data_IF_994755813284
#
_entry.id   IF_994755813284
#
_cell.length_a   1.000
_cell.length_b   1.000
_cell.length_c   1.000
_cell.angle_alpha   90.00
_cell.angle_beta   90.00
_cell.angle_gamma   90.00
#
_symmetry.space_group_name_H-M   'P 1'
#
loop_
_entity.id
_entity.type
_entity.pdbx_description
1 polymer ?
#
# COMPACT_ATOMS: atom_id res chain seq x y z
N UNK A 1 13.56 16.97 6.62
CA UNK A 1 14.72 15.83 5.65
C UNK A 1 13.45 14.71 5.27
N UNK A 2 12.47 14.46 6.32
CA UNK A 2 11.15 13.60 6.29
C UNK A 2 10.26 13.95 5.23
N UNK A 3 10.22 15.33 4.92
CA UNK A 3 9.09 15.66 3.59
C UNK A 3 10.06 15.55 2.35
N UNK A 4 10.86 16.02 2.35
CA UNK A 4 12.05 15.63 0.72
C UNK A 4 12.07 14.28 0.79
N UNK A 5 12.35 13.12 1.68
CA UNK A 5 12.45 12.43 1.71
C UNK A 5 10.64 11.38 0.77
N UNK A 6 10.12 11.76 1.41
CA UNK A 6 8.28 11.17 1.10
C UNK A 6 8.17 11.71 -0.39
N UNK A 7 8.68 12.89 -0.45
CA UNK A 7 8.71 13.63 -2.07
C UNK A 7 9.46 12.38 -3.10
N UNK A 8 10.56 12.07 -2.70
CA UNK A 8 11.01 11.36 -3.48
C UNK A 8 10.47 9.93 -3.40
N UNK A 9 10.31 9.23 -2.32
CA UNK A 9 9.86 8.30 -2.55
C UNK A 9 8.78 7.94 -3.40
N UNK A 10 7.63 9.31 -2.92
CA UNK A 10 6.55 8.83 -3.72
C UNK A 10 6.42 8.95 -5.43
N UNK A 11 7.43 9.94 -5.72
CA UNK A 11 7.76 10.01 -6.90
C UNK A 11 8.54 8.96 -7.94
N UNK A 12 9.46 8.09 -6.74
CA UNK A 12 9.97 7.11 -7.67
C UNK A 12 9.29 5.77 -7.03
N UNK A 13 8.06 5.59 -6.66
CA UNK A 13 6.66 4.68 -6.63
C UNK A 13 6.18 4.92 -7.96
N UNK A 14 5.86 5.49 -8.47
CA UNK A 14 4.98 6.61 -9.72
C UNK A 14 6.02 6.07 -10.89
N UNK A 15 7.02 6.50 -11.09
CA UNK A 15 8.06 6.37 -12.10
C UNK A 15 8.16 4.92 -12.23
N UNK A 16 8.42 4.09 -11.50
CA UNK A 16 8.16 2.59 -11.23
C UNK A 16 7.00 2.06 -12.26
N UNK A 17 6.20 2.35 -11.88
CA UNK A 17 5.08 1.85 -12.29
C UNK A 17 4.70 2.24 -13.78
N UNK A 18 5.05 3.28 -14.13
CA UNK A 18 4.76 4.06 -15.44
C UNK A 18 5.88 3.41 -16.41
N UNK A 19 6.76 3.12 -15.93
CA UNK A 19 7.78 2.46 -16.74
C UNK A 19 8.11 0.70 -16.57
N UNK A 20 6.62 0.47 -16.32
CA UNK A 20 6.03 -0.78 -15.97
C UNK A 20 6.76 -2.42 -15.01
N UNK A 21 7.78 -1.18 -14.45
CA UNK A 21 8.61 -1.63 -13.31
C UNK A 21 7.23 -2.34 -11.90
N UNK A 22 7.59 -3.40 -11.10
CA UNK A 22 7.14 -3.67 -10.39
C UNK A 22 7.72 -2.74 -8.85
N UNK A 23 6.92 -2.53 -7.93
CA UNK A 23 7.20 -1.60 -6.82
C UNK A 23 8.46 -1.76 -5.74
N UNK A 24 8.36 -3.81 -5.80
CA UNK A 24 9.17 -4.35 -4.87
C UNK A 24 9.48 -5.61 -5.47
N UNK A 25 10.42 -6.02 -5.62
CA UNK A 25 10.89 -7.66 -5.74
C UNK A 25 10.87 -8.00 -4.75
N UNK A 26 11.78 -8.47 -3.92
CA UNK A 26 11.53 -8.78 -2.40
C UNK A 26 11.44 -8.43 -1.56
N UNK A 27 11.25 -7.12 -1.33
CA UNK A 27 11.84 -6.26 -0.32
C UNK A 27 10.05 -5.99 0.83
N UNK A 28 8.97 -6.81 0.27
CA UNK A 28 7.47 -6.52 0.32
C UNK A 28 6.74 -5.22 -0.17
N UNK A 29 6.08 -4.93 0.38
CA UNK A 29 5.06 -3.11 0.06
C UNK A 29 5.17 -2.57 1.20
N UNK A 30 4.98 -2.92 2.47
CA UNK A 30 4.96 -2.17 3.43
C UNK A 30 4.42 -0.49 3.10
N UNK A 31 4.19 0.09 4.16
CA UNK A 31 3.80 1.57 3.47
C UNK A 31 4.04 2.41 2.73
N UNK A 32 5.54 2.20 2.67
CA UNK A 32 6.44 3.19 1.85
C UNK A 32 6.02 2.80 -0.43
N UNK A 33 5.64 1.39 -0.21
CA UNK A 33 5.28 1.33 -1.90
C UNK A 33 4.13 1.24 -1.72
N UNK A 34 3.23 1.54 -0.65
CA UNK A 34 1.78 1.41 -1.90
C UNK A 34 1.16 2.51 -2.21
N UNK A 35 1.27 4.39 -1.76
CA UNK A 35 1.10 5.46 -2.38
C UNK A 35 1.50 5.28 -3.27
N UNK A 36 0.77 5.95 -4.38
CA UNK A 36 1.61 5.82 -5.58
C UNK A 36 2.40 4.84 -6.51
N UNK A 37 1.93 3.47 -5.71
CA UNK A 37 3.01 2.47 -6.04
C UNK A 37 2.06 0.99 -5.74
N UNK A 38 1.96 0.43 -5.19
CA UNK A 38 1.18 -1.31 -4.99
C UNK A 38 -0.70 -0.63 -4.95
N UNK A 39 -0.95 -0.04 -4.45
CA UNK A 39 -2.28 0.85 -4.37
C UNK A 39 -2.81 0.88 -6.01
N UNK A 40 -1.86 1.30 -6.63
CA UNK A 40 -2.19 1.16 -8.52
C UNK A 40 -1.48 0.13 -9.17
N UNK A 41 -0.94 -0.84 -8.70
CA UNK A 41 -0.16 -1.95 -9.07
C UNK A 41 -1.03 -3.09 -9.37
N UNK A 42 -2.12 -3.06 -8.12
CA UNK A 42 -2.82 -4.79 -7.98
C UNK A 42 -3.87 -4.27 -8.89
N UNK A 43 -4.64 -5.35 -9.20
CA UNK A 43 -5.34 -5.60 -10.05
C UNK A 43 -6.83 -5.17 -8.64
N UNK A 44 -7.73 -4.83 -8.87
CA UNK A 44 -9.20 -4.34 -7.58
C UNK A 44 -9.19 -6.07 -7.15
N UNK A 45 -9.87 -6.73 -7.63
CA UNK A 45 -10.17 -8.14 -6.90
C UNK A 45 -9.47 -8.79 -6.39
N UNK A 46 -7.70 -8.43 -6.63
CA UNK A 46 -6.46 -9.04 -5.76
C UNK A 46 -7.08 -8.38 -4.26
N UNK A 47 -7.37 -6.96 -4.44
CA UNK A 47 -7.52 -6.26 -3.41
C UNK A 47 -8.87 -7.07 -2.29
N UNK A 48 -9.77 -7.48 -2.84
CA UNK A 48 -10.57 -7.74 -2.45
C UNK A 48 -10.36 -9.68 -1.58
N UNK A 49 -9.73 -10.31 -2.51
CA UNK A 49 -9.18 -11.45 -1.86
C UNK A 49 -8.75 -11.24 -0.50
N UNK A 50 -7.60 -10.24 -1.02
CA UNK A 50 -7.30 -9.67 0.62
C UNK A 50 -7.99 -9.00 1.82
N UNK A 51 -8.52 -8.25 1.69
CA UNK A 51 -9.57 -7.92 2.85
C UNK A 51 -10.37 -9.15 3.12
N UNK A 52 -11.11 -9.76 2.47
CA UNK A 52 -11.94 -10.86 2.65
C UNK A 52 -11.24 -12.19 3.86
N UNK A 53 -9.75 -12.32 3.24
CA UNK A 53 -9.27 -12.92 4.38
C UNK A 53 -8.37 -12.53 5.57
N UNK A 54 -8.49 -11.21 5.46
CA UNK A 54 -8.52 -10.45 6.53
C UNK A 54 -9.01 -10.28 7.52
N UNK A 55 -10.46 -9.93 6.70
CA UNK A 55 -11.81 -9.76 7.75
C UNK A 55 -11.59 -11.10 8.71
N UNK A 56 -11.76 -12.36 8.01
CA UNK A 56 -11.66 -13.69 8.87
C UNK A 56 -10.94 -13.85 9.90
N UNK A 57 -8.97 -13.24 9.55
CA UNK A 57 -8.18 -13.89 10.51
C UNK A 57 -8.16 -12.57 11.54
N UNK A 58 -8.37 -11.58 11.26
CA UNK A 58 -8.31 -10.67 12.26
C UNK A 58 -9.20 -9.74 11.81
N UNK A 59 -10.86 -10.10 12.37
CA UNK A 59 -11.86 -9.38 12.69
C UNK A 59 -11.33 -8.10 13.19
N UNK A 60 -10.90 -7.69 14.09
CA UNK A 60 -10.52 -6.25 14.94
C UNK A 60 -9.57 -5.68 13.87
N UNK A 61 -8.97 -6.38 13.29
CA UNK A 61 -8.32 -5.15 12.17
C UNK A 61 -6.94 -4.88 13.34
N UNK A 62 -6.46 -5.49 13.91
CA UNK A 62 -5.24 -5.59 15.19
C UNK A 62 -3.89 -5.59 14.76
N UNK A 63 -4.14 -6.63 13.75
CA UNK A 63 -2.69 -6.51 13.19
C UNK A 63 -2.10 -5.75 11.67
N UNK A 64 -1.39 -4.77 12.05
CA UNK A 64 -0.95 -4.03 11.10
C UNK A 64 -1.84 -3.52 9.87
N UNK A 65 -2.88 -2.41 10.52
CA UNK A 65 -3.78 -2.05 9.97
C UNK A 65 -3.51 -0.96 8.89
N UNK A 66 -3.55 -1.07 7.49
CA UNK A 66 -3.49 0.11 7.02
C UNK A 66 -1.99 -0.48 6.02
N UNK A 67 -1.07 -1.99 6.58
CA UNK A 67 0.10 -1.64 6.19
C UNK A 67 0.17 -1.95 4.23
N UNK A 68 -0.75 -3.13 3.72
CA UNK A 68 -0.54 -3.75 2.80
C UNK A 68 -2.30 -3.12 2.37
N UNK A 69 -3.10 -3.23 2.83
CA UNK A 69 -4.53 -2.90 2.39
C UNK A 69 -5.02 -1.77 3.70
N UNK A 70 -6.70 -1.96 3.58
CA UNK A 70 -6.90 -0.81 4.33
C UNK A 70 -8.13 -2.34 4.44
N UNK A 71 -8.72 -2.26 5.84
CA UNK A 71 -9.00 -3.24 6.25
C UNK A 71 -10.65 -3.12 5.87
N UNK A 72 -11.51 -3.82 5.99
CA UNK A 72 -12.99 -3.30 5.21
C UNK A 72 -13.69 -2.60 6.33
N UNK A 73 -14.52 -2.18 5.30
CA UNK A 73 -15.36 -0.80 6.70
C UNK A 73 -14.36 0.30 7.39
N UNK A 74 -13.14 0.39 6.97
CA UNK A 74 -11.91 1.03 7.76
C UNK A 74 -11.21 2.01 6.78
N UNK A 75 -10.75 3.08 6.56
CA UNK A 75 -9.79 3.98 6.16
C UNK A 75 -8.57 4.19 6.93
N UNK A 76 -7.16 3.97 6.61
CA UNK A 76 -6.65 4.75 7.29
C UNK A 76 -5.35 5.85 6.81
N UNK A 77 -5.23 6.45 7.82
CA UNK A 77 -4.89 8.06 7.19
C UNK A 77 -3.02 7.46 6.81
N UNK A 78 -3.04 7.45 5.66
CA UNK A 78 -1.27 7.31 4.83
C UNK A 78 -0.48 8.28 5.23
N UNK A 79 0.72 8.25 6.24
CA UNK A 79 1.51 9.23 6.60
C UNK A 79 1.50 10.08 4.88
N UNK A 80 2.10 9.61 3.91
CA UNK A 80 2.40 10.04 2.85
C UNK A 80 1.22 10.54 1.38
N UNK A 81 -0.14 10.32 2.32
CA UNK A 81 -0.86 10.93 1.84
C UNK A 81 -0.86 12.39 2.43
N UNK A 82 -1.47 13.94 2.24
CA UNK A 82 -1.83 15.12 2.42
C UNK A 82 -3.04 15.38 3.57
#
# INVERSE_FOLDING_TARGET
>A
MIDVWKEIKLATNEICIQEGGTVTHHHAVGRDHRVKGYDLQRPEGFKDMLVSAKEGVDPRSIMNPGVLIDPKGKKYKHWMED
#
